data_IF_093660265879
#
_entry.id   IF_093660265879
#
_cell.length_a   1.000
_cell.length_b   1.000
_cell.length_c   1.000
_cell.angle_alpha   90.00
_cell.angle_beta   90.00
_cell.angle_gamma   90.00
#
_symmetry.space_group_name_H-M   'P 1'
#
loop_
_entity.id
_entity.type
_entity.pdbx_description
1 polymer ?
#
# COMPACT_ATOMS: atom_id res chain seq x y z
N UNK A 1 25.48 -16.50 -0.17
CA UNK A 1 25.80 -15.71 -1.23
C UNK A 1 25.09 -14.26 -1.10
N UNK A 2 25.84 -13.32 -1.59
CA UNK A 2 25.62 -11.76 -1.04
C UNK A 2 24.78 -11.52 -2.50
N UNK A 3 23.05 -11.21 -2.47
CA UNK A 3 22.71 -10.44 -3.00
C UNK A 3 22.17 -8.89 -2.16
N UNK A 4 23.19 -8.30 -2.57
CA UNK A 4 23.42 -6.89 -2.22
C UNK A 4 22.30 -6.47 -3.43
N UNK A 5 20.90 -6.65 -3.04
CA UNK A 5 19.88 -5.20 -3.72
C UNK A 5 20.55 -4.35 -3.67
N UNK A 6 21.25 -3.57 -4.67
CA UNK A 6 21.57 -2.08 -4.56
C UNK A 6 20.38 -0.88 -3.99
N UNK A 7 20.85 -0.50 -2.81
CA UNK A 7 19.83 0.70 -2.13
C UNK A 7 19.29 1.67 -3.29
N UNK A 8 18.61 1.18 -4.22
CA UNK A 8 18.22 2.15 -5.39
C UNK A 8 17.97 4.08 -4.91
N UNK A 9 18.97 4.33 -5.03
CA UNK A 9 18.81 5.26 -4.54
C UNK A 9 18.31 6.53 -5.62
N UNK A 10 17.43 7.29 -4.06
CA UNK A 10 16.27 8.45 -5.08
C UNK A 10 17.25 9.55 -5.61
N UNK A 11 16.25 9.80 -6.49
CA UNK A 11 16.61 10.91 -8.08
C UNK A 11 16.82 12.32 -6.61
N UNK A 12 17.90 13.01 -6.70
CA UNK A 12 18.26 14.03 -6.05
C UNK A 12 18.11 15.04 -6.70
N UNK A 13 16.98 15.60 -8.16
CA UNK A 13 16.46 16.18 -8.23
C UNK A 13 15.07 16.56 -8.27
N UNK A 14 14.48 17.27 -7.96
CA UNK A 14 13.04 17.01 -7.56
C UNK A 14 12.20 16.80 -8.20
N UNK A 15 12.00 17.32 -9.32
CA UNK A 15 11.16 16.46 -10.56
C UNK A 15 10.93 15.17 -10.97
N UNK A 16 12.70 14.69 -10.90
CA UNK A 16 12.58 13.17 -11.29
C UNK A 16 12.48 12.30 -9.66
N UNK A 17 12.65 12.89 -8.68
CA UNK A 17 12.20 12.67 -7.26
C UNK A 17 10.50 12.27 -7.30
N UNK A 18 10.02 13.48 -7.54
CA UNK A 18 8.73 13.52 -7.74
C UNK A 18 7.85 12.22 -8.35
N UNK A 19 8.40 12.34 -9.57
CA UNK A 19 8.16 10.97 -11.10
C UNK A 19 8.32 9.56 -10.05
N UNK A 20 9.64 9.42 -9.55
CA UNK A 20 10.03 8.51 -9.06
C UNK A 20 9.03 7.92 -7.98
N UNK A 21 8.36 9.10 -6.87
CA UNK A 21 7.24 8.73 -5.91
C UNK A 21 6.15 7.94 -6.34
N UNK A 22 5.89 8.76 -7.64
CA UNK A 22 4.30 8.34 -8.36
C UNK A 22 4.32 6.83 -8.44
N UNK A 23 5.64 6.48 -9.48
CA UNK A 23 5.81 5.63 -10.90
C UNK A 23 6.24 4.26 -9.43
N UNK A 24 7.00 4.63 -8.53
CA UNK A 24 7.31 3.24 -7.69
C UNK A 24 6.63 2.99 -6.44
N UNK A 25 5.76 4.10 -5.47
CA UNK A 25 4.85 4.51 -4.61
C UNK A 25 3.71 4.40 -5.30
N UNK A 26 2.87 5.72 -5.42
CA UNK A 26 1.51 5.90 -5.64
C UNK A 26 0.98 4.94 -6.17
N UNK A 27 1.41 4.49 -7.11
CA UNK A 27 1.06 3.36 -8.58
C UNK A 27 0.55 2.05 -7.65
N UNK A 28 1.79 1.41 -6.87
CA UNK A 28 2.19 0.41 -6.17
C UNK A 28 0.74 0.56 -5.05
N UNK A 29 0.86 1.58 -4.42
CA UNK A 29 -0.29 1.57 -3.33
C UNK A 29 -1.75 1.73 -4.00
N UNK A 30 -1.60 2.27 -5.58
CA UNK A 30 -3.32 2.32 -5.89
C UNK A 30 -3.68 0.68 -6.27
N UNK A 31 -2.57 -0.20 -6.22
CA UNK A 31 -2.79 -1.51 -7.31
C UNK A 31 -2.85 -2.40 -5.76
N UNK A 32 -1.88 -2.57 -4.80
CA UNK A 32 -2.12 -3.48 -4.01
C UNK A 32 -2.91 -3.31 -2.72
N UNK A 33 -3.51 -1.78 -2.46
CA UNK A 33 -4.53 -1.60 -1.38
C UNK A 33 -5.58 -2.57 -1.61
N UNK A 34 -6.26 -2.46 -2.53
CA UNK A 34 -7.36 -2.81 -2.92
C UNK A 34 -7.53 -4.22 -2.56
N UNK A 35 -6.53 -5.09 -3.58
CA UNK A 35 -6.36 -6.20 -3.26
C UNK A 35 -6.57 -7.25 -1.90
N UNK A 36 -5.17 -6.21 -0.77
CA UNK A 36 -4.96 -6.70 0.40
C UNK A 36 -6.47 -6.17 1.09
N UNK A 37 -7.23 -5.61 1.03
CA UNK A 37 -8.55 -5.14 1.52
C UNK A 37 -9.38 -6.35 1.58
N UNK A 38 -9.80 -6.65 0.45
CA UNK A 38 -10.58 -7.76 -0.50
C UNK A 38 -9.82 -9.23 0.76
N UNK A 39 -8.61 -9.19 0.32
CA UNK A 39 -8.12 -10.48 1.28
C UNK A 39 -8.33 -10.28 2.81
N UNK A 40 -8.40 -9.34 3.03
CA UNK A 40 -8.81 -8.98 4.73
C UNK A 40 -10.21 -9.42 5.06
N UNK A 41 -10.82 -9.03 4.43
CA UNK A 41 -12.21 -9.22 4.21
C UNK A 41 -12.76 -10.58 4.55
N UNK A 42 -11.90 -11.32 3.23
CA UNK A 42 -12.12 -12.61 3.25
C UNK A 42 -11.76 -13.65 4.64
N UNK A 43 -10.36 -13.05 5.12
CA UNK A 43 -9.94 -13.34 6.19
C UNK A 43 -11.02 -13.22 7.38
N UNK A 44 -11.51 -12.42 7.76
CA UNK A 44 -12.08 -11.84 8.89
C UNK A 44 -13.49 -12.59 8.70
N UNK A 45 -14.01 -12.83 7.45
CA UNK A 45 -15.73 -13.52 7.30
C UNK A 45 -15.48 -14.80 7.33
N UNK A 46 -14.08 -16.02 7.20
CA UNK A 46 -13.96 -17.02 7.18
C UNK A 46 -13.61 -17.59 8.36
N UNK A 47 -12.55 -16.52 8.97
CA UNK A 47 -12.64 -17.07 10.42
C UNK A 47 -12.93 -16.48 11.42
N UNK A 48 -14.26 -16.09 11.24
CA UNK A 48 -14.74 -15.39 12.55
C UNK A 48 -14.79 -15.96 13.82
N UNK A 49 -14.41 -17.09 14.23
CA UNK A 49 -14.63 -17.88 15.59
C UNK A 49 -13.25 -17.93 16.37
N UNK A 50 -12.06 -17.84 14.98
CA UNK A 50 -11.01 -18.06 15.48
C UNK A 50 -10.14 -17.21 16.10
N UNK A 51 -9.11 -17.67 17.87
CA UNK A 51 -8.75 -16.53 17.98
C UNK A 51 -7.31 -15.46 17.93
N UNK A 52 -7.58 -15.22 16.44
CA UNK A 52 -6.70 -14.85 16.04
C UNK A 52 -7.02 -13.77 15.08
N UNK A 53 -8.37 -13.89 14.49
CA UNK A 53 -8.59 -13.02 13.37
C UNK A 53 -7.62 -11.76 13.90
N UNK A 54 -7.77 -10.77 12.70
CA UNK A 54 -7.33 -9.37 12.69
C UNK A 54 -9.04 -8.72 12.14
N UNK A 55 -9.58 -9.13 13.38
CA UNK A 55 -10.86 -8.21 13.10
C UNK A 55 -10.70 -6.86 12.95
N UNK A 56 -11.28 -5.87 12.10
CA UNK A 56 -11.14 -4.88 11.51
C UNK A 56 -10.26 -4.39 10.30
N UNK A 57 -9.52 -5.26 9.98
CA UNK A 57 -7.98 -4.92 9.50
C UNK A 57 -8.85 -4.72 8.16
N UNK A 58 -9.76 -4.90 7.46
CA UNK A 58 -10.70 -4.88 6.10
C UNK A 58 -10.88 -3.64 5.91
N UNK A 59 -11.71 -2.98 7.18
CA UNK A 59 -11.98 -1.25 7.24
C UNK A 59 -11.41 -0.84 7.49
N UNK A 60 -10.03 -0.98 8.30
CA UNK A 60 -8.59 0.14 8.55
C UNK A 60 -8.33 0.14 7.03
N UNK A 61 -7.84 -0.90 6.13
CA UNK A 61 -7.55 -0.66 5.08
C UNK A 61 -8.25 0.11 3.81
N UNK A 62 -9.76 -0.33 3.90
CA UNK A 62 -10.52 0.61 3.30
C UNK A 62 -10.40 2.29 3.87
N UNK A 63 -10.19 2.57 4.80
CA UNK A 63 -10.39 3.54 5.43
C UNK A 63 -8.61 4.68 4.95
N UNK A 64 -7.35 3.37 5.05
CA UNK A 64 -6.66 4.19 4.03
C UNK A 64 -6.30 4.11 2.16
N UNK A 65 -6.85 3.65 1.49
CA UNK A 65 -7.45 3.55 0.51
C UNK A 65 -7.88 4.38 0.34
N UNK A 66 -9.05 5.65 0.62
CA UNK A 66 -9.75 6.79 0.69
C UNK A 66 -8.41 8.12 0.94
N UNK A 67 -7.81 7.60 2.19
CA UNK A 67 -6.81 8.87 2.71
C UNK A 67 -5.64 9.14 1.65
N UNK A 68 -5.17 7.62 1.73
CA UNK A 68 -4.04 7.74 0.70
C UNK A 68 -4.32 8.02 -0.52
N UNK A 69 -5.73 7.87 -1.38
CA UNK A 69 -5.94 8.60 -2.74
C UNK A 69 -5.82 10.16 -2.96
N UNK A 70 -6.43 10.37 -2.06
CA UNK A 70 -6.80 12.11 -1.27
C UNK A 70 -5.52 12.56 -1.19
N UNK A 71 -4.62 11.65 -0.66
CA UNK A 71 -2.99 12.40 -0.58
C UNK A 71 -2.18 12.81 -1.53
N UNK A 72 -2.24 11.55 -2.46
CA UNK A 72 -1.24 11.08 -3.47
C UNK A 72 -2.13 12.04 -4.45
N UNK A 73 -3.30 12.60 -4.77
CA UNK A 73 -3.62 13.45 -5.46
C UNK A 73 -3.58 14.79 -5.61
N UNK A 74 -3.12 14.97 -4.32
CA UNK A 74 -2.37 16.67 -4.14
C UNK A 74 -0.92 16.77 -4.51
N UNK A 75 -0.61 15.64 -4.73
CA UNK A 75 1.00 15.60 -4.62
C UNK A 75 1.31 15.65 -5.87
N UNK A 76 0.36 15.36 -6.57
CA UNK A 76 0.84 14.73 -8.20
C UNK A 76 0.36 16.27 -9.23
#
# INVERSE_FOLDING_TARGET
MPNSAAIDSPPQDAAALTHYIETRYHARHRQQLPDLAALSAKVERVHVAAQGVPAGLADLLQQMIGELEVHMKKEE
#
